data_IF_916635456683
#
_entry.id   IF_916635456683
#
_cell.length_a   1.000
_cell.length_b   1.000
_cell.length_c   1.000
_cell.angle_alpha   90.00
_cell.angle_beta   90.00
_cell.angle_gamma   90.00
#
_symmetry.space_group_name_H-M   'P 1'
#
loop_
_entity.id
_entity.type
_entity.pdbx_description
1 polymer ?
#
# COMPACT_ATOMS: atom_id res chain seq x y z
N UNK A 1 6.36 -50.76 -8.70
CA UNK A 1 7.35 -49.73 -8.08
C UNK A 1 7.80 -48.76 -9.48
N UNK A 2 8.47 -49.30 -10.31
CA UNK A 2 9.09 -48.07 -11.33
C UNK A 2 8.46 -47.40 -11.65
N UNK A 3 6.82 -47.37 -12.01
CA UNK A 3 5.72 -46.18 -12.52
C UNK A 3 6.09 -44.86 -11.66
N UNK A 4 6.18 -45.24 -10.18
CA UNK A 4 5.99 -43.98 -9.15
C UNK A 4 7.21 -43.32 -8.88
N UNK A 5 8.68 -44.22 -9.15
CA UNK A 5 9.78 -43.78 -9.33
C UNK A 5 9.75 -42.58 -10.73
N UNK A 6 9.39 -42.98 -11.97
CA UNK A 6 9.47 -42.38 -13.06
C UNK A 6 9.14 -40.74 -12.74
N UNK A 7 7.65 -41.05 -12.30
CA UNK A 7 6.70 -39.68 -12.01
C UNK A 7 7.36 -38.64 -11.06
N UNK A 8 8.42 -39.30 -10.00
CA UNK A 8 8.93 -38.39 -9.10
C UNK A 8 9.71 -37.79 -9.63
N UNK A 9 10.91 -38.76 -10.73
CA UNK A 9 11.82 -37.96 -11.25
C UNK A 9 11.79 -37.27 -12.50
N UNK A 10 10.45 -37.55 -13.63
CA UNK A 10 9.80 -35.90 -13.98
C UNK A 10 9.54 -35.18 -13.40
N UNK A 11 8.26 -35.24 -12.46
CA UNK A 11 7.88 -34.25 -11.35
C UNK A 11 9.47 -33.41 -10.58
N UNK A 12 10.79 -34.36 -10.44
CA UNK A 12 11.45 -33.35 -9.77
C UNK A 12 12.38 -32.35 -10.38
N UNK A 13 12.57 -33.10 -11.92
CA UNK A 13 12.99 -32.64 -12.81
C UNK A 13 12.59 -31.04 -13.65
N UNK A 14 11.53 -31.13 -13.55
CA UNK A 14 10.50 -30.16 -13.93
C UNK A 14 10.09 -29.22 -12.34
N UNK A 15 10.54 -29.44 -11.41
CA UNK A 15 10.67 -28.54 -10.33
C UNK A 15 12.06 -28.66 -9.65
N UNK A 16 12.95 -28.66 -10.45
CA UNK A 16 14.52 -28.17 -10.35
C UNK A 16 14.72 -26.97 -11.52
N UNK A 17 14.08 -27.09 -12.84
CA UNK A 17 13.73 -26.19 -13.64
C UNK A 17 12.81 -25.07 -13.32
N UNK A 18 11.35 -25.60 -12.64
CA UNK A 18 10.68 -24.65 -11.68
C UNK A 18 11.84 -23.84 -10.67
N UNK A 19 12.63 -24.05 -9.94
CA UNK A 19 13.66 -23.34 -8.81
C UNK A 19 14.25 -22.69 -9.86
N UNK A 20 14.51 -23.03 -10.76
CA UNK A 20 15.57 -21.85 -11.96
C UNK A 20 14.42 -20.86 -12.22
N UNK A 21 13.74 -20.91 -12.39
CA UNK A 21 12.57 -20.25 -12.65
C UNK A 21 12.07 -19.36 -11.08
N UNK A 22 12.19 -20.31 -10.35
CA UNK A 22 11.67 -19.53 -9.26
C UNK A 22 12.73 -18.18 -8.66
N UNK A 23 13.78 -19.00 -8.83
CA UNK A 23 15.20 -17.88 -8.70
C UNK A 23 15.46 -16.41 -10.06
N UNK A 24 14.68 -16.81 -10.77
CA UNK A 24 14.66 -15.97 -12.19
C UNK A 24 13.59 -14.50 -11.45
N UNK A 25 12.52 -15.02 -10.16
CA UNK A 25 11.87 -13.94 -9.83
C UNK A 25 12.60 -13.02 -8.36
N UNK A 26 13.74 -14.03 -8.02
CA UNK A 26 14.69 -13.52 -7.01
C UNK A 26 15.48 -12.60 -6.95
N UNK A 27 15.87 -12.27 -8.44
CA UNK A 27 16.21 -11.24 -9.21
C UNK A 27 15.46 -9.79 -8.96
N UNK A 28 16.03 -9.21 -7.87
CA UNK A 28 15.81 -7.52 -7.64
C UNK A 28 15.36 -6.88 -8.93
N UNK A 29 14.20 -6.06 -9.08
CA UNK A 29 14.25 -4.86 -10.02
C UNK A 29 15.55 -4.76 -10.40
N UNK A 30 16.34 -4.67 -11.31
CA UNK A 30 16.94 -3.93 -11.59
C UNK A 30 16.90 -2.24 -11.35
N UNK A 31 17.31 -1.50 -10.72
CA UNK A 31 16.90 -0.45 -10.22
C UNK A 31 16.80 0.20 -12.38
N UNK A 32 15.65 0.83 -12.24
CA UNK A 32 14.91 1.54 -13.34
C UNK A 32 15.51 2.91 -13.75
N UNK A 33 16.40 2.73 -14.54
CA UNK A 33 16.89 3.36 -15.03
C UNK A 33 16.23 4.00 -16.27
N UNK A 34 15.24 5.05 -16.20
CA UNK A 34 14.39 5.33 -16.87
C UNK A 34 14.26 5.13 -18.39
N UNK A 35 13.65 4.21 -19.04
CA UNK A 35 13.70 4.52 -20.42
C UNK A 35 11.81 4.06 -20.66
N UNK A 36 11.01 4.43 -21.38
CA UNK A 36 9.79 4.35 -21.70
C UNK A 36 9.42 3.36 -22.39
N UNK A 37 8.99 2.11 -22.37
CA UNK A 37 8.53 0.96 -22.99
C UNK A 37 6.94 0.87 -23.15
N UNK A 38 6.39 1.89 -24.44
CA UNK A 38 5.40 1.43 -25.12
C UNK A 38 4.56 0.29 -24.54
N UNK A 39 3.26 0.44 -24.37
CA UNK A 39 1.79 -0.19 -24.78
C UNK A 39 1.68 -0.91 -25.81
N UNK A 40 1.35 -1.85 -25.77
CA UNK A 40 0.30 -2.61 -27.10
C UNK A 40 -0.92 -3.85 -26.34
N UNK A 41 -2.40 -2.93 -27.19
CA UNK A 41 -2.95 -3.70 -26.79
C UNK A 41 -3.75 -4.25 -26.01
N UNK A 42 -4.79 -3.84 -24.86
CA UNK A 42 -5.58 -4.17 -24.38
C UNK A 42 -6.20 -5.54 -24.60
N UNK A 43 -6.43 -6.50 -24.35
CA UNK A 43 -7.34 -7.60 -23.70
C UNK A 43 -7.67 -8.03 -22.49
N UNK A 44 -8.70 -7.24 -21.91
CA UNK A 44 -9.48 -7.70 -20.59
C UNK A 44 -10.25 -9.21 -20.96
N UNK A 45 -9.77 -10.09 -20.20
CA UNK A 45 -10.74 -11.34 -20.28
C UNK A 45 -10.30 -12.23 -19.59
N UNK A 46 -11.42 -12.27 -18.24
CA UNK A 46 -11.58 -13.54 -17.51
C UNK A 46 -12.08 -14.70 -17.71
N UNK A 47 -11.36 -15.31 -18.65
CA UNK A 47 -11.70 -16.24 -19.12
C UNK A 47 -10.51 -17.21 -19.74
N UNK A 48 -9.11 -17.07 -19.02
CA UNK A 48 -8.28 -17.82 -19.49
C UNK A 48 -7.91 -19.33 -19.00
N UNK A 49 -8.44 -19.66 -17.54
CA UNK A 49 -8.81 -21.17 -17.52
C UNK A 49 -9.25 -21.63 -17.69
N UNK A 50 -10.78 -21.27 -18.45
CA UNK A 50 -11.84 -22.48 -18.47
C UNK A 50 -11.38 -23.26 -19.90
N UNK A 51 -10.93 -22.16 -20.84
CA UNK A 51 -10.48 -22.88 -22.47
C UNK A 51 -9.58 -23.88 -22.52
N UNK A 52 -8.48 -24.06 -21.92
CA UNK A 52 -7.49 -24.86 -21.34
C UNK A 52 -7.31 -26.28 -21.01
N UNK A 53 -8.41 -26.87 -20.30
CA UNK A 53 -9.08 -28.27 -20.21
C UNK A 53 -9.62 -28.93 -20.92
N UNK A 54 -10.11 -28.36 -22.15
CA UNK A 54 -11.06 -29.38 -23.13
C UNK A 54 -10.78 -29.68 -23.77
N UNK A 55 -8.72 -30.17 -24.24
CA UNK A 55 -7.87 -30.41 -25.33
C UNK A 55 -7.48 -31.60 -25.34
N UNK A 56 -7.98 -32.42 -24.24
CA UNK A 56 -5.96 -33.68 -24.37
C UNK A 56 -6.99 -34.98 -23.31
N UNK A 57 -7.19 -35.81 -24.50
CA UNK A 57 -7.62 -37.24 -24.50
C UNK A 57 -6.55 -37.96 -23.66
N UNK A 58 -7.09 -38.57 -22.72
CA UNK A 58 -7.11 -39.96 -22.03
C UNK A 58 -5.87 -40.85 -21.45
N UNK A 59 -5.76 -41.22 -20.47
CA UNK A 59 -5.10 -42.60 -19.68
C UNK A 59 -2.99 -41.97 -19.94
N UNK A 60 -2.72 -41.31 -20.76
CA UNK A 60 -1.07 -41.37 -21.01
C UNK A 60 -1.38 -39.28 -20.30
N UNK A 61 -2.20 -38.71 -20.69
CA UNK A 61 -2.31 -37.33 -20.70
C UNK A 61 -2.91 -37.08 -19.01
N UNK A 62 -3.49 -38.52 -18.59
CA UNK A 62 -3.76 -38.30 -17.18
C UNK A 62 -2.47 -37.39 -16.36
N UNK A 63 -1.47 -38.39 -16.67
CA UNK A 63 -0.28 -38.06 -15.73
C UNK A 63 0.23 -37.02 -16.26
N UNK A 64 0.61 -36.54 -17.34
CA UNK A 64 0.90 -35.18 -17.76
C UNK A 64 0.00 -34.01 -17.06
N UNK A 65 -1.33 -33.84 -17.24
CA UNK A 65 -2.61 -32.95 -16.19
C UNK A 65 -2.04 -33.26 -14.72
N UNK A 66 -1.78 -34.53 -14.11
CA UNK A 66 -1.55 -34.22 -12.97
C UNK A 66 -0.29 -33.44 -12.54
N UNK A 67 1.07 -33.75 -13.23
CA UNK A 67 1.98 -32.44 -12.94
C UNK A 67 1.76 -31.78 -13.20
N UNK A 68 0.83 -31.14 -14.23
CA UNK A 68 0.84 -29.70 -14.61
C UNK A 68 -0.05 -28.97 -13.60
N UNK A 69 -1.01 -29.91 -12.59
CA UNK A 69 -1.77 -29.65 -11.52
C UNK A 69 -1.19 -29.35 -10.59
N UNK A 70 0.01 -30.11 -10.32
CA UNK A 70 0.81 -30.14 -8.83
C UNK A 70 1.84 -28.32 -9.27
N UNK A 71 1.94 -28.20 -10.52
CA UNK A 71 2.76 -27.05 -11.09
C UNK A 71 2.03 -25.78 -10.25
N UNK A 72 0.95 -26.03 -11.08
CA UNK A 72 -0.11 -24.70 -10.69
C UNK A 72 -0.38 -24.45 -9.41
N UNK A 73 -0.43 -25.40 -8.62
CA UNK A 73 -0.57 -25.65 -6.95
C UNK A 73 0.30 -24.65 -6.50
N UNK A 74 1.81 -25.15 -6.98
CA UNK A 74 3.16 -24.73 -6.44
C UNK A 74 3.38 -23.44 -6.77
N UNK A 75 2.68 -22.88 -8.32
CA UNK A 75 2.78 -21.64 -8.67
C UNK A 75 1.92 -20.75 -8.08
N UNK A 76 0.83 -21.21 -7.34
CA UNK A 76 -0.14 -20.21 -6.66
C UNK A 76 0.24 -19.99 -5.03
N UNK A 77 1.28 -21.20 -4.59
CA UNK A 77 1.92 -20.93 -3.28
C UNK A 77 2.60 -19.86 -3.25
N UNK A 78 3.61 -20.17 -4.28
CA UNK A 78 4.39 -19.04 -4.56
C UNK A 78 4.39 -17.67 -4.80
N UNK A 79 3.47 -17.48 -5.55
CA UNK A 79 2.94 -15.90 -5.54
C UNK A 79 2.24 -15.78 -4.75
N UNK A 80 1.29 -16.51 -3.50
CA UNK A 80 0.85 -15.86 -2.50
C UNK A 80 1.66 -15.56 -1.61
N UNK A 81 2.86 -16.60 -1.24
CA UNK A 81 3.93 -16.39 -0.67
C UNK A 81 4.59 -14.58 -1.06
N UNK A 82 5.26 -14.11 -2.10
CA UNK A 82 5.76 -13.27 -2.75
C UNK A 82 4.58 -11.81 -2.29
N UNK A 83 3.38 -12.23 -2.91
CA UNK A 83 2.58 -11.10 -2.39
C UNK A 83 2.87 -10.67 -0.84
N UNK A 84 2.60 -11.68 -0.15
CA UNK A 84 2.47 -11.08 1.43
C UNK A 84 3.96 -10.83 1.56
N UNK A 85 5.11 -10.62 0.87
CA UNK A 85 6.62 -10.68 0.97
C UNK A 85 6.41 -8.68 0.70
N UNK A 86 5.65 -8.76 -0.76
CA UNK A 86 5.52 -7.44 -0.58
C UNK A 86 4.95 -6.68 -0.33
N UNK A 87 3.66 -7.15 0.27
CA UNK A 87 2.78 -6.11 1.07
C UNK A 87 3.37 -5.66 2.58
N UNK A 88 3.80 -6.74 2.86
CA UNK A 88 4.89 -6.26 4.38
C UNK A 88 5.72 -5.19 4.11
N UNK A 89 6.50 -5.23 2.90
CA UNK A 89 7.72 -4.08 2.72
C UNK A 89 6.96 -3.36 2.09
N UNK A 90 5.77 -3.07 1.65
CA UNK A 90 4.86 -2.20 1.37
C UNK A 90 4.46 -1.33 2.38
N UNK A 91 3.25 -2.12 3.09
CA UNK A 91 3.32 -1.55 4.57
C UNK A 91 4.49 -0.59 5.51
N UNK A 92 5.24 -1.35 5.77
CA UNK A 92 6.66 -1.02 6.45
C UNK A 92 7.07 0.79 5.89
N UNK A 93 7.13 0.80 4.61
CA UNK A 93 7.93 1.97 3.84
C UNK A 93 6.29 3.09 3.99
N UNK A 94 5.05 2.55 3.34
CA UNK A 94 4.32 3.66 4.30
C UNK A 94 3.87 3.72 5.89
N UNK A 95 4.20 2.96 6.17
CA UNK A 95 4.02 3.27 7.44
C UNK A 95 5.19 4.11 8.23
N UNK A 96 6.39 4.06 7.66
CA UNK A 96 7.27 5.00 8.30
C UNK A 96 6.63 6.55 7.20
N UNK A 97 6.26 6.51 6.02
CA UNK A 97 6.08 7.44 5.35
C UNK A 97 4.70 8.32 6.15
N UNK A 98 3.98 7.40 6.68
CA UNK A 98 3.03 8.11 7.42
C UNK A 98 3.50 8.45 8.97
N UNK A 99 4.39 8.05 9.55
CA UNK A 99 5.00 8.60 11.11
C UNK A 99 5.78 9.37 11.02
N UNK A 100 6.37 10.19 9.72
CA UNK A 100 7.15 10.96 9.42
C UNK A 100 6.01 12.17 9.00
N UNK A 101 4.83 12.04 8.22
CA UNK A 101 3.84 12.84 8.12
C UNK A 101 3.44 13.56 9.50
N UNK A 102 2.88 12.41 10.63
CA UNK A 102 2.46 12.85 11.78
C UNK A 102 3.73 13.59 12.91
N UNK A 103 4.75 13.55 12.43
CA UNK A 103 5.70 14.75 13.37
C UNK A 103 5.53 15.86 12.62
N UNK A 104 5.58 15.75 11.25
CA UNK A 104 5.64 17.21 10.77
C UNK A 104 4.28 17.85 10.75
N UNK A 105 3.42 17.13 11.14
CA UNK A 105 2.05 17.65 11.16
C UNK A 105 2.10 18.08 12.52
N UNK A 106 2.28 17.67 13.64
CA UNK A 106 2.45 17.73 15.42
C UNK A 106 3.08 19.56 15.20
N UNK A 107 4.43 19.65 14.38
CA UNK A 107 5.15 20.33 14.77
C UNK A 107 4.77 21.93 13.96
N UNK A 108 3.80 21.57 12.77
CA UNK A 108 3.01 22.17 12.34
C UNK A 108 1.69 22.90 12.96
N UNK A 109 1.44 22.17 13.99
CA UNK A 109 0.12 22.35 15.17
C UNK A 109 0.87 23.25 15.82
N UNK A 110 1.81 23.10 16.47
CA UNK A 110 2.73 24.13 17.40
C UNK A 110 2.88 24.92 17.07
N UNK A 111 3.19 25.19 15.71
CA UNK A 111 4.08 26.50 15.05
C UNK A 111 2.19 27.60 15.07
N UNK A 112 1.70 26.70 14.39
CA UNK A 112 -0.21 27.17 14.46
C UNK A 112 -0.55 28.09 15.88
N UNK A 113 -0.22 26.89 16.93
CA UNK A 113 -0.95 27.49 18.00
C UNK A 113 0.06 28.50 18.83
N UNK A 114 1.28 28.65 18.43
CA UNK A 114 1.92 29.95 18.76
C UNK A 114 1.63 31.60 18.13
N UNK A 115 1.77 31.17 16.68
CA UNK A 115 1.09 32.16 15.95
C UNK A 115 0.05 32.99 16.46
N UNK A 116 -1.45 31.83 16.83
CA UNK A 116 -2.31 31.95 17.05
C UNK A 116 -2.25 32.97 18.83
N UNK A 117 -1.48 32.42 19.13
CA UNK A 117 -2.03 32.98 20.49
C UNK A 117 -0.57 34.12 20.27
N UNK A 118 0.59 34.61 19.76
CA UNK A 118 0.97 35.84 19.77
C UNK A 118 0.33 36.83 19.03
N UNK A 119 -0.80 36.67 17.99
CA UNK A 119 -1.68 37.22 17.49
C UNK A 119 -2.35 38.02 18.67
N UNK A 120 -3.58 37.05 19.50
CA UNK A 120 -3.93 37.38 20.50
C UNK A 120 -3.52 37.89 21.85
N UNK A 121 -2.01 37.74 21.79
CA UNK A 121 -1.37 38.28 23.56
C UNK A 121 -1.35 39.92 23.55
N UNK A 122 -0.88 40.40 22.65
CA UNK A 122 -1.18 42.11 22.73
C UNK A 122 -3.18 42.13 23.26
N UNK A 123 -3.64 42.12 22.59
CA UNK A 123 -5.32 42.35 23.25
C UNK A 123 -5.65 42.10 24.51
N UNK A 124 -5.04 40.72 24.88
CA UNK A 124 -5.29 40.09 26.12
C UNK A 124 -4.54 40.82 27.60
N UNK A 125 -3.27 41.10 27.38
CA UNK A 125 -2.20 41.72 27.84
C UNK A 125 -3.21 43.39 28.15
N UNK A 126 -3.98 44.34 27.01
CA UNK A 126 -4.52 45.37 27.29
C UNK A 126 -5.74 44.73 28.01
N UNK A 127 -6.61 44.06 27.92
CA UNK A 127 -7.94 44.26 28.66
C UNK A 127 -7.35 43.45 30.11
N UNK A 128 -6.56 42.27 30.23
CA UNK A 128 -6.13 42.41 31.75
C UNK A 128 -5.31 43.81 32.21
N UNK A 129 -4.54 44.30 31.62
CA UNK A 129 -4.03 45.28 32.04
C UNK A 129 -5.23 46.50 33.13
N UNK A 130 -6.12 46.84 31.49
CA UNK A 130 -7.30 47.37 32.26
C UNK A 130 -8.17 47.23 33.27
N UNK A 131 -8.38 45.93 33.48
CA UNK A 131 -8.99 45.26 34.62
C UNK A 131 -8.13 45.11 35.86
N UNK A 132 -7.22 45.80 35.58
CA UNK A 132 -6.69 45.77 37.13
C UNK A 132 -6.48 47.05 37.89
N UNK A 133 -6.81 48.07 36.83
CA UNK A 133 -6.93 49.54 37.58
C UNK A 133 -7.70 50.10 38.48
N UNK A 134 -7.66 50.59 39.73
CA UNK A 134 -8.24 50.90 40.80
C UNK A 134 -9.31 51.05 40.52
N UNK A 135 -9.75 51.82 39.79
CA UNK A 135 -11.08 53.22 40.23
C UNK A 135 -12.35 52.82 38.93
N UNK A 136 -12.05 51.81 38.18
CA UNK A 136 -13.32 50.73 37.34
C UNK A 136 -14.73 50.77 38.47
N UNK A 137 -15.47 51.15 37.67
CA UNK A 137 -16.83 50.88 37.96
C UNK A 137 -17.07 49.00 37.60
N UNK A 138 -18.00 48.65 38.52
CA UNK A 138 -18.24 47.56 38.60
C UNK A 138 -18.49 46.55 37.42
N UNK A 139 -19.56 47.74 36.59
CA UNK A 139 -20.50 46.72 35.20
C UNK A 139 -18.80 46.82 33.95
N UNK A 140 -17.97 47.99 34.27
CA UNK A 140 -16.84 48.22 33.72
C UNK A 140 -15.82 47.00 33.84
N UNK A 141 -16.06 46.17 35.05
CA UNK A 141 -15.23 44.90 35.30
C UNK A 141 -15.66 44.16 34.63
N UNK A 142 -16.91 43.95 34.59
CA UNK A 142 -17.76 42.44 33.91
C UNK A 142 -17.59 42.85 32.64
N UNK A 143 -17.49 43.89 31.73
CA UNK A 143 -17.52 44.12 30.52
C UNK A 143 -16.30 43.37 29.81
N UNK A 144 -15.20 44.01 30.55
CA UNK A 144 -13.72 43.57 30.66
C UNK A 144 -13.58 42.15 30.47
N UNK A 145 -14.09 41.58 31.34
CA UNK A 145 -14.48 39.91 31.94
C UNK A 145 -15.12 39.49 30.41
N UNK A 146 -15.87 40.06 30.15
CA UNK A 146 -16.70 39.04 28.91
C UNK A 146 -15.86 39.64 27.72
N UNK A 147 -15.27 40.78 27.49
CA UNK A 147 -14.51 40.66 26.80
C UNK A 147 -12.83 39.73 26.22
N UNK A 148 -12.43 39.66 27.76
CA UNK A 148 -11.55 38.17 27.75
C UNK A 148 -11.89 37.07 27.43
N UNK A 149 -13.07 37.14 28.21
CA UNK A 149 -13.57 35.35 27.71
C UNK A 149 -13.96 35.41 25.93
N UNK A 150 -14.64 36.22 25.63
CA UNK A 150 -14.96 36.55 23.64
C UNK A 150 -13.45 35.91 23.34
N UNK A 151 -12.72 36.43 23.62
CA UNK A 151 -11.06 36.66 23.15
C UNK A 151 -10.48 35.63 23.08
N UNK A 152 -10.67 34.94 24.76
CA UNK A 152 -9.81 33.42 25.17
C UNK A 152 -10.63 32.32 23.80
N UNK A 153 -12.20 32.35 24.09
CA UNK A 153 -12.51 31.27 23.09
C UNK A 153 -12.48 31.49 21.96
N UNK A 154 -11.97 33.04 20.79
CA UNK A 154 -11.78 33.14 20.08
C UNK A 154 -10.66 32.36 19.56
N UNK A 155 -9.78 32.62 20.36
CA UNK A 155 -8.32 31.50 20.05
C UNK A 155 -8.37 30.50 20.30
N UNK A 156 -9.32 29.73 21.06
CA UNK A 156 -9.77 28.27 21.27
C UNK A 156 -10.52 27.53 19.71
N UNK A 157 -10.93 28.53 19.28
CA UNK A 157 -11.94 28.24 18.13
C UNK A 157 -10.59 28.24 16.69
N UNK A 158 -10.35 29.16 16.78
CA UNK A 158 -8.74 29.41 15.59
C UNK A 158 -8.12 28.00 15.87
N UNK A 159 -7.18 28.03 16.97
CA UNK A 159 -6.54 26.55 17.15
C UNK A 159 -7.15 25.58 16.97
N UNK A 160 -9.16 25.22 17.28
CA UNK A 160 -9.47 24.11 16.90
C UNK A 160 -10.14 23.78 15.71
N UNK A 161 -9.95 24.94 14.39
CA UNK A 161 -10.32 24.64 13.41
C UNK A 161 -8.74 24.75 12.67
N UNK A 162 -7.79 25.04 13.02
CA UNK A 162 -6.49 24.70 12.09
C UNK A 162 -6.26 23.54 12.97
N UNK A 163 -6.43 22.53 13.79
CA UNK A 163 -6.26 21.14 13.91
C UNK A 163 -6.98 20.54 13.40
N UNK A 164 -8.67 20.78 13.02
CA UNK A 164 -9.35 20.14 12.25
C UNK A 164 -8.25 20.17 10.29
N UNK A 165 -7.80 21.25 10.43
CA UNK A 165 -7.44 21.26 8.50
C UNK A 165 -6.03 20.02 8.97
N UNK A 166 -4.85 20.21 9.79
CA UNK A 166 -3.88 19.81 10.04
C UNK A 166 -4.00 17.98 9.75
N UNK A 167 -5.69 17.53 10.76
CA UNK A 167 -6.05 16.40 10.87
C UNK A 167 -6.63 15.60 9.49
N UNK A 168 -7.11 17.05 8.46
CA UNK A 168 -7.89 16.44 7.55
C UNK A 168 -6.74 16.09 6.36
N UNK A 169 -5.44 16.65 6.40
CA UNK A 169 -4.20 16.45 5.34
C UNK A 169 -3.62 15.36 6.43
N UNK A 170 -3.48 14.83 7.42
CA UNK A 170 -3.15 13.85 7.25
C UNK A 170 -3.96 12.52 7.33
N UNK A 171 -5.35 12.74 7.64
CA UNK A 171 -6.44 11.95 6.64
C UNK A 171 -5.87 11.57 5.40
N UNK A 172 -5.98 12.39 4.71
CA UNK A 172 -6.13 12.69 3.40
C UNK A 172 -4.76 11.88 2.66
N UNK A 173 -3.42 11.98 3.31
CA UNK A 173 -1.99 11.93 3.22
C UNK A 173 -2.66 9.87 3.78
N UNK A 174 -2.75 9.52 4.78
CA UNK A 174 -2.45 7.82 5.25
C UNK A 174 -3.48 7.82 4.26
N UNK A 175 -4.63 7.93 3.93
CA UNK A 175 -5.67 7.40 2.83
C UNK A 175 -5.02 7.01 1.59
N UNK A 176 -3.79 7.94 0.80
CA UNK A 176 -3.11 8.21 -0.50
C UNK A 176 -2.50 6.69 -0.45
N UNK A 177 -1.52 6.79 0.93
CA UNK A 177 -0.29 5.89 1.27
C UNK A 177 -1.36 4.77 0.82
N UNK A 178 -2.10 4.34 1.85
CA UNK A 178 -2.94 3.29 1.83
C UNK A 178 -3.70 2.56 0.32
N UNK A 179 -4.20 3.35 -0.36
CA UNK A 179 -4.21 3.47 -2.27
C UNK A 179 -3.31 3.13 -2.77
N UNK A 180 -2.07 3.55 -2.70
CA UNK A 180 -0.46 3.48 -3.17
C UNK A 180 -0.38 2.18 -3.30
N UNK A 181 -0.65 1.63 -1.95
CA UNK A 181 0.12 0.23 -1.76
C UNK A 181 -0.83 -0.68 -1.96
N UNK A 182 -2.32 -0.76 -2.36
CA UNK A 182 -3.24 -1.44 -2.59
C UNK A 182 -2.74 -1.89 -4.40
N UNK A 183 -2.93 -0.23 -4.75
CA UNK A 183 -2.48 -0.18 -6.46
C UNK A 183 -1.10 -0.94 -6.80
N UNK A 184 0.11 -0.86 -6.14
CA UNK A 184 1.53 -1.84 -6.42
C UNK A 184 1.30 -3.21 -5.94
N UNK A 185 0.57 -3.29 -5.10
CA UNK A 185 0.07 -5.31 -4.80
C UNK A 185 -0.70 -5.46 -5.76
N UNK A 186 -1.42 -4.50 -6.56
CA UNK A 186 -2.49 -5.22 -7.31
C UNK A 186 -1.75 -5.36 -8.60
N UNK A 187 -0.71 -4.52 -9.00
CA UNK A 187 0.27 -4.47 -10.32
C UNK A 187 1.14 -5.44 -10.54
N UNK A 188 1.85 -5.80 -8.50
CA UNK A 188 2.35 -7.25 -8.65
C UNK A 188 1.52 -8.25 -8.74
N UNK A 189 0.92 -8.28 -8.40
CA UNK A 189 -0.23 -9.51 -8.53
C UNK A 189 -0.29 -10.13 -9.81
N UNK A 190 -0.84 -8.70 -11.01
CA UNK A 190 -0.74 -9.38 -11.97
C UNK A 190 0.24 -9.80 -13.15
N UNK A 191 1.37 -8.54 -12.57
CA UNK A 191 2.70 -9.34 -13.09
C UNK A 191 2.89 -11.13 -12.92
N UNK A 192 3.05 -11.02 -11.31
CA UNK A 192 3.82 -12.58 -11.08
C UNK A 192 2.31 -13.66 -11.58
N UNK A 193 1.51 -13.44 -11.86
CA UNK A 193 0.52 -14.00 -12.77
C UNK A 193 0.60 -14.33 -13.90
N UNK A 194 0.85 -13.35 -14.72
CA UNK A 194 1.34 -13.50 -16.09
C UNK A 194 2.27 -14.45 -16.45
N UNK A 195 3.55 -13.71 -15.62
CA UNK A 195 4.69 -14.38 -15.92
C UNK A 195 4.78 -16.12 -15.26
N UNK A 196 4.19 -16.38 -14.37
CA UNK A 196 3.65 -17.36 -13.95
C UNK A 196 2.66 -18.25 -14.75
N UNK A 197 1.51 -17.83 -15.30
CA UNK A 197 1.12 -18.32 -16.52
C UNK A 197 1.78 -18.78 -17.67
N UNK A 198 2.42 -17.70 -18.26
CA UNK A 198 3.35 -17.66 -19.56
C UNK A 198 4.13 -19.20 -19.16
N UNK A 199 4.94 -19.23 -17.87
CA UNK A 199 6.09 -20.59 -17.62
C UNK A 199 5.10 -21.52 -17.47
N UNK A 200 4.24 -21.57 -17.03
CA UNK A 200 3.55 -23.15 -17.01
C UNK A 200 2.75 -23.48 -18.43
N UNK A 201 2.53 -22.72 -19.65
CA UNK A 201 2.43 -22.60 -20.81
C UNK A 201 3.70 -23.44 -21.69
N UNK A 202 4.70 -23.00 -21.39
CA UNK A 202 5.67 -23.32 -21.85
C UNK A 202 5.95 -24.36 -21.04
N UNK A 203 6.31 -24.87 -20.52
CA UNK A 203 6.28 -26.19 -19.17
C UNK A 203 5.74 -26.80 -20.06
N UNK A 204 4.13 -26.64 -20.16
CA UNK A 204 2.77 -27.67 -20.54
C UNK A 204 3.59 -28.11 -22.60
N UNK A 205 3.80 -27.32 -23.11
CA UNK A 205 4.33 -27.42 -24.28
C UNK A 205 5.39 -28.13 -24.42
N UNK A 206 6.09 -28.34 -23.20
CA UNK A 206 7.57 -29.34 -23.40
C UNK A 206 7.04 -30.34 -22.96
N UNK A 207 6.50 -30.70 -21.69
CA UNK A 207 5.93 -32.01 -21.12
C UNK A 207 5.13 -32.30 -22.70
N UNK A 208 4.61 -31.81 -23.68
CA UNK A 208 3.97 -32.68 -24.54
C UNK A 208 4.71 -32.86 -25.85
N UNK A 209 6.12 -31.82 -25.65
CA UNK A 209 7.23 -32.69 -26.88
C UNK A 209 8.41 -33.10 -26.62
N UNK A 210 8.54 -33.78 -25.24
CA UNK A 210 9.87 -34.61 -24.82
C UNK A 210 8.88 -36.39 -25.05
N UNK A 211 7.76 -36.27 -25.23
CA UNK A 211 7.06 -37.26 -25.42
C UNK A 211 7.53 -38.19 -26.89
#
# INVERSE_FOLDING_TARGET
MARQDADWKTYRRALQRGTGFFSFFQKRPAAETGEPHRDPGEAAGDGGLAGFQRLVLTEKQGLTAETLKRLEEALRLEISRKLQQEKNRLQKIAGEAISKKREECADKLADYRREIEEKHKARLADLRFRLQLPDLAAEEKERIQEEILLEEERITMEIKAKTGEVEAELAAFTKGQQAAVEEMLEKYRRRLWREGTAWLQKEAERLGQDD
#
